data_IF_301818283545
#
_entry.id   IF_301818283545
#
_cell.length_a   1.000
_cell.length_b   1.000
_cell.length_c   1.000
_cell.angle_alpha   90.00
_cell.angle_beta   90.00
_cell.angle_gamma   90.00
#
_symmetry.space_group_name_H-M   'P 1'
#
loop_
_entity.id
_entity.type
_entity.pdbx_description
1 polymer ?
#
# COMPACT_ATOMS: atom_id res chain seq x y z
N UNK A 1 -16.73 30.63 53.41
CA UNK A 1 -15.34 31.15 52.95
C UNK A 1 -15.22 29.43 52.95
N UNK A 2 -15.46 29.16 52.00
CA UNK A 2 -14.87 27.37 51.56
C UNK A 2 -14.99 27.03 50.24
N UNK A 3 -14.95 28.22 49.18
CA UNK A 3 -15.17 27.37 47.53
C UNK A 3 -13.60 27.61 47.33
N UNK A 4 -12.71 28.28 47.67
CA UNK A 4 -11.54 29.11 46.70
C UNK A 4 -10.41 28.01 47.21
N UNK A 5 -10.26 26.86 47.95
CA UNK A 5 -9.02 26.28 47.84
C UNK A 5 -9.43 24.68 47.49
N UNK A 6 -10.24 24.45 46.49
CA UNK A 6 -10.33 23.09 45.49
C UNK A 6 -9.81 23.38 44.60
N UNK A 7 -10.08 24.37 43.72
CA UNK A 7 -9.91 25.04 42.71
C UNK A 7 -7.92 25.05 42.09
N UNK A 8 -7.26 25.16 43.43
CA UNK A 8 -5.72 25.36 43.09
C UNK A 8 -5.09 23.77 43.32
N UNK A 9 -5.72 22.92 43.70
CA UNK A 9 -5.01 21.82 43.81
C UNK A 9 -5.60 20.45 42.65
N UNK A 10 -6.55 21.16 41.51
CA UNK A 10 -6.27 20.52 40.27
C UNK A 10 -5.64 20.97 39.13
N UNK A 11 -4.96 22.21 39.28
CA UNK A 11 -3.91 22.32 38.44
C UNK A 11 -2.33 22.29 38.10
N UNK A 12 -2.12 21.25 39.37
CA UNK A 12 -0.68 21.15 39.06
C UNK A 12 -0.29 19.50 39.06
N UNK A 13 -1.31 18.75 38.37
CA UNK A 13 -1.28 17.12 38.56
C UNK A 13 -0.47 16.47 36.94
N UNK A 14 -0.78 17.32 36.15
CA UNK A 14 -0.36 17.25 34.62
C UNK A 14 0.81 17.82 34.01
N UNK A 15 1.56 18.64 34.38
CA UNK A 15 2.90 18.67 33.86
C UNK A 15 4.22 17.91 34.67
N UNK A 16 3.38 16.63 34.13
CA UNK A 16 4.58 15.46 34.49
C UNK A 16 5.26 16.21 33.26
N UNK A 17 7.21 16.55 33.80
CA UNK A 17 8.28 16.88 32.93
C UNK A 17 8.08 15.23 32.63
N UNK A 18 8.44 15.56 31.29
CA UNK A 18 8.75 13.57 30.89
C UNK A 18 10.27 13.40 31.22
N UNK A 19 10.03 12.99 32.38
CA UNK A 19 11.58 12.48 32.60
C UNK A 19 12.31 11.06 31.76
N UNK A 20 13.20 12.02 30.63
CA UNK A 20 13.99 11.01 30.06
C UNK A 20 14.33 9.86 30.35
N UNK A 21 14.40 9.47 31.73
CA UNK A 21 15.11 8.10 32.87
C UNK A 21 13.52 7.27 32.77
N UNK A 22 12.50 7.75 32.91
CA UNK A 22 11.35 7.04 33.28
C UNK A 22 10.92 6.25 31.67
N UNK A 23 12.06 5.43 30.84
CA UNK A 23 11.65 4.33 29.98
C UNK A 23 10.79 3.31 30.63
N UNK A 24 9.41 3.47 31.14
CA UNK A 24 9.27 2.22 31.24
C UNK A 24 8.69 1.24 29.86
N UNK A 25 9.74 0.57 29.69
CA UNK A 25 10.24 -0.51 29.02
C UNK A 25 11.06 -0.07 27.89
N UNK A 26 12.05 -0.07 27.22
CA UNK A 26 12.68 0.68 26.29
C UNK A 26 12.27 0.09 24.62
N UNK A 27 11.53 -0.97 24.98
CA UNK A 27 11.02 -1.60 23.64
C UNK A 27 9.70 -0.66 23.24
N UNK A 28 8.84 0.14 23.97
CA UNK A 28 7.71 0.39 23.98
C UNK A 28 7.81 2.07 23.61
N UNK A 29 9.23 2.89 24.59
CA UNK A 29 9.51 3.87 23.81
C UNK A 29 10.28 3.66 22.56
N UNK A 30 10.98 3.22 22.20
CA UNK A 30 11.45 2.62 20.41
C UNK A 30 10.31 2.56 19.76
N UNK A 31 9.10 1.91 20.06
CA UNK A 31 7.43 2.03 19.33
C UNK A 31 6.94 3.41 19.22
N UNK A 32 6.60 3.94 20.73
CA UNK A 32 6.19 4.93 20.53
C UNK A 32 6.62 6.24 19.62
N UNK A 33 8.27 6.19 19.58
CA UNK A 33 8.80 6.87 18.59
C UNK A 33 8.28 6.79 17.17
N UNK A 34 8.33 5.36 16.95
CA UNK A 34 8.30 4.71 15.41
C UNK A 34 6.66 5.70 14.83
N UNK A 35 5.83 5.42 15.98
CA UNK A 35 4.38 5.56 15.84
C UNK A 35 4.10 7.04 15.55
N UNK A 36 4.82 7.79 15.92
CA UNK A 36 4.87 9.63 15.82
C UNK A 36 5.48 9.73 14.90
N UNK A 37 6.41 8.99 14.23
CA UNK A 37 6.91 9.06 12.72
C UNK A 37 6.08 8.47 11.76
N UNK A 38 5.17 7.67 12.31
CA UNK A 38 4.14 6.96 11.19
C UNK A 38 3.41 7.92 10.90
N UNK A 39 2.62 8.65 12.21
CA UNK A 39 1.54 9.47 11.77
C UNK A 39 1.79 10.81 10.78
N UNK A 40 3.15 11.44 11.16
CA UNK A 40 3.55 12.33 10.20
C UNK A 40 3.93 12.03 9.07
N UNK A 41 3.91 10.85 8.55
CA UNK A 41 4.34 10.36 7.28
C UNK A 41 3.46 10.94 6.03
N UNK A 42 2.34 11.00 6.06
CA UNK A 42 1.76 11.77 5.01
C UNK A 42 2.05 13.70 5.00
N UNK A 43 2.63 14.28 6.14
CA UNK A 43 3.13 15.37 5.78
C UNK A 43 4.52 15.48 4.88
N UNK A 44 5.43 14.58 5.52
CA UNK A 44 7.06 13.98 5.31
C UNK A 44 6.98 13.77 3.62
N UNK A 45 5.59 13.26 3.18
CA UNK A 45 5.66 12.51 1.26
C UNK A 45 5.10 14.05 1.03
N UNK A 46 4.88 14.69 1.40
CA UNK A 46 4.32 16.13 0.75
C UNK A 46 5.71 17.54 0.84
N UNK A 47 5.98 17.58 1.81
CA UNK A 47 7.57 17.90 1.82
C UNK A 47 8.66 17.48 0.97
N UNK A 48 8.84 16.10 0.51
CA UNK A 48 9.55 15.57 0.02
C UNK A 48 9.44 15.62 -1.47
N UNK A 49 8.25 15.62 -1.83
CA UNK A 49 7.67 15.99 -3.17
C UNK A 49 7.52 17.15 -3.75
N UNK A 50 7.22 18.10 -2.56
CA UNK A 50 7.81 19.33 -2.93
C UNK A 50 8.91 19.93 -3.05
N UNK A 51 9.93 19.18 -2.43
CA UNK A 51 10.79 19.41 -2.32
C UNK A 51 12.30 18.90 -3.87
N UNK A 52 11.18 17.84 -4.43
CA UNK A 52 11.74 17.25 -4.98
C UNK A 52 11.16 17.54 -6.44
N UNK A 53 10.39 18.36 -6.36
CA UNK A 53 9.69 19.23 -7.70
C UNK A 53 10.44 20.80 -7.72
N UNK A 54 10.83 21.20 -7.08
CA UNK A 54 11.55 22.59 -6.39
C UNK A 54 12.88 22.32 -7.36
N UNK A 55 13.88 21.33 -6.46
CA UNK A 55 15.34 20.96 -6.92
C UNK A 55 15.34 20.20 -8.63
N UNK A 56 14.36 20.02 -9.21
CA UNK A 56 14.37 19.38 -10.17
C UNK A 56 14.35 20.78 -10.98
N UNK A 57 13.19 21.49 -10.98
CA UNK A 57 13.10 22.69 -11.68
C UNK A 57 14.40 23.70 -11.58
N UNK A 58 14.86 23.88 -9.62
CA UNK A 58 15.80 23.97 -9.81
C UNK A 58 17.28 24.00 -10.80
N UNK A 59 17.71 22.68 -10.63
CA UNK A 59 18.34 21.95 -11.62
C UNK A 59 18.22 22.53 -13.11
N UNK A 60 17.17 22.50 -13.74
CA UNK A 60 16.59 22.98 -14.79
C UNK A 60 17.24 24.04 -15.44
N UNK A 61 16.73 25.09 -14.34
CA UNK A 61 17.33 26.29 -14.68
C UNK A 61 18.70 26.26 -14.84
N UNK A 62 19.45 26.12 -13.73
CA UNK A 62 21.07 25.80 -13.63
C UNK A 62 21.68 25.29 -14.79
N UNK A 63 21.23 24.45 -15.49
CA UNK A 63 21.84 23.81 -17.09
C UNK A 63 21.88 24.78 -17.86
N UNK A 64 20.15 25.57 -18.05
CA UNK A 64 20.04 26.80 -18.91
C UNK A 64 21.76 27.73 -18.53
N UNK A 65 21.39 28.00 -17.93
CA UNK A 65 22.94 29.04 -17.16
C UNK A 65 24.55 28.49 -17.68
N UNK A 66 24.31 27.23 -17.23
CA UNK A 66 25.79 26.64 -17.88
C UNK A 66 25.81 26.47 -19.55
N UNK A 67 24.54 26.35 -19.93
CA UNK A 67 24.82 26.87 -21.37
C UNK A 67 25.06 27.96 -21.95
N UNK A 68 24.28 28.83 -21.18
CA UNK A 68 24.65 30.63 -21.93
C UNK A 68 26.06 30.83 -21.66
N UNK A 69 26.48 30.78 -20.28
CA UNK A 69 27.92 31.05 -19.38
C UNK A 69 28.74 30.31 -20.44
N UNK A 70 28.86 29.05 -20.87
CA UNK A 70 29.54 27.97 -21.81
C UNK A 70 29.49 29.21 -22.87
N UNK A 71 28.45 30.23 -23.57
CA UNK A 71 28.81 30.49 -25.07
C UNK A 71 29.28 32.07 -25.15
N UNK A 72 29.01 32.59 -23.77
CA UNK A 72 29.54 34.00 -23.34
C UNK A 72 31.06 33.88 -22.72
N UNK A 73 31.69 32.45 -22.96
CA UNK A 73 33.43 32.41 -22.48
C UNK A 73 33.55 32.86 -21.03
N UNK A 74 32.42 32.95 -20.01
CA UNK A 74 32.60 33.52 -18.62
C UNK A 74 33.14 32.34 -17.96
N UNK A 75 34.33 31.77 -18.08
CA UNK A 75 34.65 30.15 -17.37
C UNK A 75 34.49 30.48 -15.65
N UNK A 76 34.74 31.64 -15.13
CA UNK A 76 34.60 32.09 -13.41
C UNK A 76 32.92 31.54 -13.31
N UNK A 77 32.00 32.04 -13.78
CA UNK A 77 30.91 31.60 -13.20
C UNK A 77 29.67 30.15 -14.08
N UNK A 78 30.87 29.61 -15.31
CA UNK A 78 30.57 28.36 -15.89
C UNK A 78 30.63 27.50 -14.60
N UNK A 79 32.31 27.15 -14.01
CA UNK A 79 32.68 27.14 -12.95
C UNK A 79 31.91 27.00 -11.71
N UNK A 80 31.26 27.92 -11.14
CA UNK A 80 30.22 28.09 -9.96
C UNK A 80 28.97 27.50 -10.31
N UNK A 81 28.19 27.02 -11.57
CA UNK A 81 27.10 26.94 -12.09
C UNK A 81 27.43 25.68 -12.32
N UNK A 82 28.79 24.99 -12.70
CA UNK A 82 28.79 23.46 -12.20
C UNK A 82 28.88 22.79 -11.63
N UNK A 83 29.67 23.26 -10.46
CA UNK A 83 29.50 22.99 -8.88
C UNK A 83 28.63 23.12 -8.06
N UNK A 84 27.85 24.37 -8.59
CA UNK A 84 25.96 24.36 -7.75
C UNK A 84 24.89 22.95 -8.44
N UNK A 85 25.58 22.92 -10.17
CA UNK A 85 24.50 21.86 -10.65
C UNK A 85 24.82 20.27 -9.45
N UNK A 86 26.35 20.11 -9.54
CA UNK A 86 26.70 18.77 -9.40
C UNK A 86 26.18 18.32 -7.40
N UNK A 87 26.67 19.73 -6.66
CA UNK A 87 25.80 19.68 -5.73
C UNK A 87 24.45 19.87 -5.38
N UNK A 88 23.31 19.97 -6.57
CA UNK A 88 22.11 20.41 -6.55
C UNK A 88 21.51 18.50 -6.68
N UNK A 89 22.45 18.15 -7.57
CA UNK A 89 22.18 16.98 -8.29
C UNK A 89 22.43 15.52 -7.38
N UNK A 90 23.02 15.88 -6.23
CA UNK A 90 23.61 15.10 -5.14
C UNK A 90 22.48 15.16 -4.11
N UNK A 91 22.00 16.43 -3.98
CA UNK A 91 21.17 16.52 -2.64
C UNK A 91 19.73 16.19 -3.45
N UNK A 92 19.58 15.94 -4.55
CA UNK A 92 18.55 15.37 -5.29
C UNK A 92 18.67 13.78 -5.00
N UNK A 93 19.70 13.39 -5.24
CA UNK A 93 19.55 11.98 -5.11
C UNK A 93 19.86 11.41 -3.27
N UNK A 94 20.37 12.13 -2.50
CA UNK A 94 20.22 12.01 -1.48
C UNK A 94 18.45 11.99 -1.18
N UNK A 95 17.96 12.86 -1.16
CA UNK A 95 16.41 13.15 -0.93
C UNK A 95 15.36 12.03 -1.49
N UNK A 96 15.72 11.55 -2.79
CA UNK A 96 15.15 10.21 -3.14
C UNK A 96 15.72 9.03 -2.88
N UNK A 97 17.30 8.84 -2.12
CA UNK A 97 17.34 7.75 -1.17
C UNK A 97 16.25 7.60 -0.01
N UNK A 98 16.78 9.14 0.85
CA UNK A 98 16.20 9.11 2.32
C UNK A 98 14.34 9.08 1.83
N UNK A 99 13.59 9.66 1.17
CA UNK A 99 12.45 8.93 0.86
C UNK A 99 11.72 7.54 0.16
N UNK A 100 12.93 6.64 0.02
CA UNK A 100 12.55 5.50 -0.45
C UNK A 100 13.01 4.62 0.52
N UNK A 101 13.78 4.80 2.01
CA UNK A 101 14.17 4.38 3.05
C UNK A 101 12.79 4.69 3.97
N UNK A 102 12.33 6.04 3.74
CA UNK A 102 11.26 6.37 4.92
C UNK A 102 9.75 5.41 4.64
N UNK A 103 9.23 5.42 3.25
CA UNK A 103 8.58 4.41 2.27
C UNK A 103 8.63 3.07 2.85
N UNK A 104 10.19 2.42 2.86
CA UNK A 104 10.30 0.88 3.67
C UNK A 104 9.98 1.26 4.93
N UNK A 105 10.43 1.89 5.37
CA UNK A 105 10.56 1.55 7.35
C UNK A 105 8.59 2.06 7.43
N UNK A 106 8.13 2.84 7.07
CA UNK A 106 6.61 2.88 7.06
C UNK A 106 5.85 1.72 6.96
N UNK A 107 5.72 1.01 5.66
CA UNK A 107 5.67 -0.16 5.24
C UNK A 107 5.41 -1.08 6.10
N UNK A 108 6.93 -1.16 6.75
CA UNK A 108 7.40 -2.37 7.50
C UNK A 108 7.00 -2.31 8.88
N UNK A 109 6.86 -1.00 9.64
CA UNK A 109 6.19 -0.92 11.13
C UNK A 109 5.26 -1.13 10.60
N UNK A 110 4.33 -0.38 9.50
CA UNK A 110 2.85 -0.84 9.73
C UNK A 110 2.47 -1.82 9.70
N UNK A 111 3.45 -2.82 8.79
CA UNK A 111 3.08 -4.54 8.76
C UNK A 111 3.17 -5.10 10.19
N UNK A 112 4.02 -4.44 10.58
CA UNK A 112 4.29 -5.42 12.79
C UNK A 112 3.51 -5.22 13.35
N UNK A 113 2.50 -3.55 13.44
CA UNK A 113 2.03 -3.25 14.02
C UNK A 113 0.76 -3.82 13.51
N UNK A 114 0.53 -4.49 12.60
CA UNK A 114 -1.26 -4.85 12.09
C UNK A 114 -0.74 -6.51 12.48
N UNK A 115 0.42 -7.13 12.45
CA UNK A 115 0.67 -8.29 13.33
C UNK A 115 0.21 -8.49 14.53
N UNK A 116 0.68 -7.50 15.50
CA UNK A 116 0.61 -7.30 16.93
C UNK A 116 -1.08 -7.21 17.07
N UNK A 117 -1.49 -5.87 16.79
CA UNK A 117 -2.84 -5.51 17.19
C UNK A 117 -3.92 -6.33 16.52
N UNK A 118 -3.59 -6.90 15.71
CA UNK A 118 -4.54 -8.15 15.04
C UNK A 118 -5.18 -9.04 16.01
N UNK A 119 -6.33 -8.87 16.11
CA UNK A 119 -6.58 -10.39 17.38
C UNK A 119 -6.10 -11.60 16.50
N UNK A 120 -6.03 -12.42 17.45
CA UNK A 120 -5.34 -14.06 16.63
C UNK A 120 -6.70 -14.91 16.09
N UNK A 121 -7.54 -14.41 16.66
CA UNK A 121 -8.80 -14.99 15.96
C UNK A 121 -9.85 -13.67 15.53
N UNK A 122 -9.76 -13.56 13.93
CA UNK A 122 -10.93 -12.81 12.98
C UNK A 122 -11.93 -13.61 12.81
N UNK A 123 -12.55 -13.25 13.26
CA UNK A 123 -14.49 -14.06 12.71
C UNK A 123 -14.83 -13.33 11.72
N UNK A 124 -15.74 -14.22 11.05
CA UNK A 124 -16.24 -14.03 9.88
C UNK A 124 -17.49 -13.42 10.34
N UNK A 125 -17.78 -12.04 9.43
CA UNK A 125 -19.13 -11.56 9.78
C UNK A 125 -20.62 -12.13 9.28
N UNK A 126 -21.49 -12.01 10.04
CA UNK A 126 -23.08 -12.87 9.36
C UNK A 126 -23.28 -12.73 7.66
N UNK A 127 -23.09 -13.44 6.96
CA UNK A 127 -23.88 -13.27 5.68
C UNK A 127 -24.31 -14.60 4.66
N UNK A 128 -24.91 -14.34 4.08
CA UNK A 128 -26.12 -16.17 3.01
C UNK A 128 -24.33 -16.62 2.16
N UNK A 129 -24.02 -15.81 1.74
CA UNK A 129 -22.57 -16.69 0.79
C UNK A 129 -21.11 -16.34 1.39
N UNK A 130 -20.17 -16.86 1.24
CA UNK A 130 -18.83 -16.75 1.37
C UNK A 130 -18.24 -15.63 0.98
N UNK A 131 -18.66 -15.26 0.07
CA UNK A 131 -18.05 -14.05 -0.53
C UNK A 131 -18.60 -12.63 0.20
N UNK A 132 -19.91 -12.66 0.23
CA UNK A 132 -20.39 -11.46 0.64
C UNK A 132 -19.99 -11.20 2.27
N UNK A 133 -19.65 -12.38 3.00
CA UNK A 133 -18.91 -12.72 4.53
C UNK A 133 -17.87 -11.60 4.75
N UNK A 134 -17.09 -12.20 3.39
CA UNK A 134 -15.62 -11.51 3.02
C UNK A 134 -15.68 -10.26 3.01
N UNK A 135 -16.68 -9.93 2.19
CA UNK A 135 -16.64 -8.33 1.32
C UNK A 135 -17.25 -7.60 2.44
N UNK A 136 -17.81 -7.69 3.36
CA UNK A 136 -18.53 -7.21 4.64
C UNK A 136 -17.33 -7.09 5.39
N UNK A 137 -16.29 -7.96 5.50
CA UNK A 137 -14.88 -7.59 6.25
C UNK A 137 -14.20 -6.57 5.39
N UNK A 138 -13.75 -6.97 4.20
CA UNK A 138 -13.15 -5.96 3.58
C UNK A 138 -13.53 -4.32 4.08
N UNK A 139 -14.67 -4.34 3.58
CA UNK A 139 -15.26 -3.52 3.74
C UNK A 139 -15.22 -2.36 5.13
N UNK A 140 -14.85 -3.64 6.20
CA UNK A 140 -14.84 -2.87 7.70
C UNK A 140 -13.34 -2.58 7.31
N UNK A 141 -12.50 -3.35 7.24
CA UNK A 141 -10.88 -3.18 7.59
C UNK A 141 -10.29 -2.06 6.46
N UNK A 142 -11.42 -1.90 5.24
CA UNK A 142 -10.80 -0.90 4.36
C UNK A 142 -12.51 0.04 3.85
N UNK A 143 -12.04 1.46 4.79
CA UNK A 143 -12.65 2.31 4.21
C UNK A 143 -12.92 2.88 3.21
N UNK A 144 -11.87 2.90 2.24
CA UNK A 144 -11.60 2.98 0.93
C UNK A 144 -12.66 2.23 -0.02
N UNK A 145 -13.24 1.35 0.38
CA UNK A 145 -13.38 0.20 -0.13
C UNK A 145 -15.42 0.45 0.10
N UNK A 146 -15.92 1.47 0.84
CA UNK A 146 -16.97 2.11 1.09
C UNK A 146 -17.37 3.39 0.36
N UNK A 147 -16.48 3.96 -0.66
CA UNK A 147 -16.58 4.94 -1.58
C UNK A 147 -17.61 4.85 -2.30
N UNK A 148 -18.64 5.83 -2.77
CA UNK A 148 -19.78 5.67 -3.23
C UNK A 148 -19.65 5.14 -5.03
N UNK A 149 -18.23 5.34 -5.52
CA UNK A 149 -17.86 5.08 -6.62
C UNK A 149 -17.30 3.83 -6.65
N UNK A 150 -17.11 2.94 -5.70
CA UNK A 150 -17.17 1.44 -5.72
C UNK A 150 -18.29 0.43 -6.45
N UNK A 151 -17.88 -0.15 -7.46
CA UNK A 151 -19.17 -0.88 -8.21
C UNK A 151 -18.82 -2.59 -7.21
N UNK A 152 -19.27 -3.17 -7.21
CA UNK A 152 -19.81 -4.43 -6.51
C UNK A 152 -20.81 -5.33 -6.85
N UNK A 153 -20.30 -6.62 -7.80
CA UNK A 153 -20.25 -7.55 -7.98
C UNK A 153 -20.53 -8.94 -7.26
N UNK A 154 -21.72 -9.51 -7.54
CA UNK A 154 -21.95 -10.77 -6.74
C UNK A 154 -22.68 -12.00 -8.18
N UNK A 155 -22.23 -12.81 -8.43
CA UNK A 155 -20.91 -12.88 -9.09
C UNK A 155 -20.13 -12.13 -9.96
N UNK A 156 -19.39 -11.74 -9.99
CA UNK A 156 -18.29 -10.97 -10.85
C UNK A 156 -18.17 -11.24 -12.05
N UNK A 157 -18.99 -11.65 -13.41
CA UNK A 157 -18.26 -11.89 -14.51
C UNK A 157 -17.38 -10.70 -15.54
N UNK A 158 -16.50 -10.86 -15.45
CA UNK A 158 -15.63 -9.77 -16.45
C UNK A 158 -14.45 -10.21 -17.23
N UNK A 159 -14.64 -9.64 -18.09
CA UNK A 159 -14.18 -9.85 -19.77
C UNK A 159 -12.45 -9.48 -20.12
N UNK A 160 -11.99 -9.93 -19.82
CA UNK A 160 -10.35 -9.61 -20.12
C UNK A 160 -9.91 -9.12 -21.61
N UNK A 161 -8.68 -9.41 -21.69
CA UNK A 161 -8.41 -9.03 -23.02
C UNK A 161 -8.69 -9.44 -24.51
N UNK A 162 -8.84 -10.39 -24.74
CA UNK A 162 -9.40 -11.59 -25.56
C UNK A 162 -10.92 -11.73 -25.49
N UNK A 163 -11.55 -11.02 -24.91
CA UNK A 163 -13.05 -11.02 -24.84
C UNK A 163 -13.55 -12.66 -24.01
N UNK A 164 -12.16 -13.04 -23.62
CA UNK A 164 -12.54 -14.23 -22.35
C UNK A 164 -13.23 -13.48 -21.09
N UNK A 165 -14.41 -14.34 -20.77
CA UNK A 165 -14.98 -14.00 -19.10
C UNK A 165 -14.89 -14.87 -19.00
N UNK A 166 -14.21 -14.00 -17.00
CA UNK A 166 -14.13 -14.73 -16.46
C UNK A 166 -14.75 -14.59 -15.17
N UNK A 167 -15.31 -15.49 -14.60
CA UNK A 167 -15.75 -15.51 -13.56
C UNK A 167 -15.41 -15.31 -12.11
N UNK A 168 -15.80 -14.29 -11.14
CA UNK A 168 -15.63 -14.22 -10.15
C UNK A 168 -16.32 -14.61 -9.05
N UNK A 169 -16.29 -15.20 -7.71
CA UNK A 169 -17.30 -14.72 -6.75
C UNK A 169 -17.69 -13.88 -6.00
N UNK A 170 -16.66 -12.39 -5.77
CA UNK A 170 -17.06 -11.29 -5.78
C UNK A 170 -16.21 -10.35 -6.78
N UNK A 171 -16.39 -9.12 -7.37
CA UNK A 171 -15.60 -8.30 -8.09
C UNK A 171 -15.97 -6.63 -7.41
N UNK A 172 -15.17 -6.30 -6.85
CA UNK A 172 -15.26 -4.83 -6.52
C UNK A 172 -14.40 -4.16 -7.29
N UNK A 173 -14.38 -2.96 -8.11
CA UNK A 173 -13.84 -1.84 -8.74
C UNK A 173 -14.17 -0.65 -8.50
N UNK A 174 -13.18 0.41 -8.27
CA UNK A 174 -13.37 1.89 -8.72
C UNK A 174 -13.04 2.32 -9.47
N UNK A 175 -13.43 3.36 -10.65
CA UNK A 175 -13.07 3.50 -11.78
C UNK A 175 -11.66 4.25 -11.51
N UNK A 176 -11.20 4.23 -12.52
CA UNK A 176 -9.66 5.17 -12.62
C UNK A 176 -9.76 6.47 -13.16
N UNK A 177 -9.17 7.38 -12.42
CA UNK A 177 -9.22 8.79 -13.04
C UNK A 177 -8.87 9.51 -14.39
N UNK A 178 -9.52 10.12 -15.24
CA UNK A 178 -9.11 10.97 -16.26
C UNK A 178 -7.72 10.89 -16.62
N UNK A 179 -6.64 11.74 -16.34
CA UNK A 179 -5.31 11.40 -16.14
C UNK A 179 -4.67 10.18 -15.86
N UNK A 180 -5.11 9.38 -15.29
CA UNK A 180 -4.80 7.22 -15.48
C UNK A 180 -5.05 7.23 -16.09
N UNK A 181 -6.18 7.49 -17.25
CA UNK A 181 -6.49 6.28 -18.33
C UNK A 181 -5.82 7.19 -19.26
N UNK A 182 -5.44 8.36 -19.57
CA UNK A 182 -4.41 8.88 -20.84
C UNK A 182 -2.90 8.52 -20.63
N UNK A 183 -2.68 8.97 -19.09
CA UNK A 183 -0.77 8.94 -18.98
C UNK A 183 -0.26 8.23 -18.09
N UNK A 184 -0.92 7.34 -17.30
CA UNK A 184 -1.14 6.43 -16.10
C UNK A 184 -0.49 7.49 -14.93
N UNK A 185 -0.72 8.87 -14.70
CA UNK A 185 -0.74 9.68 -13.79
C UNK A 185 -2.18 10.10 -12.77
N UNK A 186 -2.22 9.83 -11.70
CA UNK A 186 -3.24 10.49 -10.55
C UNK A 186 -3.77 9.08 -9.97
N UNK A 187 -5.11 9.29 -10.09
CA UNK A 187 -6.20 8.14 -9.26
C UNK A 187 -5.84 6.77 -10.18
N UNK A 188 -5.29 5.70 -9.57
CA UNK A 188 -5.34 4.31 -10.96
C UNK A 188 -6.38 3.75 -10.63
N UNK A 189 -7.51 3.86 -9.99
CA UNK A 189 -8.88 3.26 -9.33
C UNK A 189 -8.57 1.88 -8.50
N UNK A 190 -8.94 1.47 -8.42
CA UNK A 190 -8.84 0.09 -7.33
C UNK A 190 -9.90 -0.96 -7.43
N UNK A 191 -9.15 -2.39 -7.82
CA UNK A 191 -10.09 -3.35 -8.01
C UNK A 191 -9.55 -4.65 -7.13
N UNK A 192 -10.60 -5.30 -6.61
CA UNK A 192 -10.72 -6.61 -5.79
C UNK A 192 -11.21 -7.67 -6.56
N UNK A 193 -10.38 -8.80 -6.29
CA UNK A 193 -11.32 -10.26 -6.99
C UNK A 193 -10.76 -11.29 -6.08
N UNK A 194 -12.27 -11.63 -6.14
CA UNK A 194 -11.99 -13.14 -4.66
C UNK A 194 -13.09 -14.49 -5.89
N UNK A 195 -12.21 -15.47 -5.16
CA UNK A 195 -12.58 -16.65 -6.08
C UNK A 195 -12.66 -17.29 -4.89
N UNK A 196 -13.57 -18.01 -4.30
CA UNK A 196 -13.94 -18.88 -3.62
C UNK A 196 -13.94 -20.59 -3.85
N UNK A 197 -13.62 -21.23 -3.35
CA UNK A 197 -13.23 -22.83 -3.04
C UNK A 197 -13.69 -23.30 -2.34
N UNK A 198 -14.82 -24.13 -2.52
CA UNK A 198 -15.51 -25.16 -1.10
C UNK A 198 -14.05 -26.93 -1.06
N UNK A 199 -13.62 -26.86 -2.05
CA UNK A 199 -12.18 -27.90 -2.33
C UNK A 199 -11.22 -27.28 -1.92
N UNK A 200 -10.24 -27.80 -0.92
CA UNK A 200 -8.50 -27.22 -0.94
C UNK A 200 -8.36 -26.83 -2.29
N UNK A 201 -7.38 -25.57 -2.33
CA UNK A 201 -7.32 -25.05 -4.13
C UNK A 201 -5.67 -25.96 -4.20
N UNK A 202 -5.56 -25.83 -5.30
CA UNK A 202 -4.53 -26.60 -6.14
C UNK A 202 -3.20 -25.49 -6.49
N UNK A 203 -2.58 -25.47 -7.11
CA UNK A 203 -1.41 -24.92 -7.37
C UNK A 203 -1.64 -24.22 -8.89
N UNK A 204 -2.68 -25.02 -9.43
CA UNK A 204 -2.98 -24.43 -10.79
C UNK A 204 -4.11 -23.87 -10.64
N UNK A 205 -5.06 -23.76 -9.43
CA UNK A 205 -5.93 -22.88 -9.41
C UNK A 205 -5.81 -21.91 -8.98
N UNK A 206 -4.44 -21.88 -8.19
CA UNK A 206 -3.81 -20.42 -7.64
C UNK A 206 -3.03 -19.67 -9.07
N UNK A 207 -2.43 -20.04 -9.87
CA UNK A 207 -1.74 -19.54 -11.41
C UNK A 207 -2.89 -19.64 -12.28
N UNK A 208 -3.97 -19.84 -12.00
CA UNK A 208 -5.17 -19.69 -12.98
C UNK A 208 -6.22 -18.52 -12.68
N UNK A 209 -6.09 -18.13 -11.74
CA UNK A 209 -6.86 -17.22 -10.82
C UNK A 209 -5.58 -15.68 -10.85
N UNK A 210 -4.39 -15.93 -10.50
CA UNK A 210 -3.36 -15.11 -10.77
C UNK A 210 -3.31 -14.12 -12.80
N UNK A 211 -3.36 -15.44 -13.28
CA UNK A 211 -4.09 -15.06 -15.08
C UNK A 211 -5.06 -14.03 -15.28
N UNK A 212 -5.95 -15.05 -14.78
CA UNK A 212 -7.67 -14.32 -15.14
C UNK A 212 -7.21 -12.77 -14.48
N UNK A 213 -7.00 -12.58 -13.18
CA UNK A 213 -6.66 -11.16 -12.84
C UNK A 213 -5.84 -10.25 -13.29
N UNK A 214 -4.43 -10.65 -13.73
CA UNK A 214 -3.79 -10.42 -14.97
C UNK A 214 -4.30 -9.55 -16.19
N UNK A 215 -5.24 -10.59 -16.77
CA UNK A 215 -6.13 -10.28 -18.33
C UNK A 215 -7.12 -9.15 -17.59
N UNK A 216 -7.99 -8.93 -16.82
CA UNK A 216 -8.99 -8.58 -16.65
C UNK A 216 -8.74 -7.11 -16.09
N UNK A 217 -7.43 -6.95 -15.54
CA UNK A 217 -6.82 -5.90 -14.91
C UNK A 217 -6.18 -4.85 -16.02
N UNK A 218 -5.39 -5.83 -17.44
CA UNK A 218 -4.98 -5.14 -18.09
C UNK A 218 -5.79 -4.82 -19.57
N UNK A 219 -7.12 -5.25 -19.71
CA UNK A 219 -8.02 -4.64 -20.32
C UNK A 219 -8.65 -3.86 -19.70
N UNK A 220 -9.08 -3.54 -18.67
CA UNK A 220 -9.73 -2.45 -17.32
C UNK A 220 -8.86 -1.29 -17.49
N UNK A 221 -7.38 -1.23 -17.28
CA UNK A 221 -6.48 -0.28 -16.95
C UNK A 221 -6.78 0.27 -15.35
N UNK A 222 -7.61 -0.80 -15.06
CA UNK A 222 -7.72 -0.85 -13.22
C UNK A 222 -6.19 -1.41 -12.49
N UNK A 223 -6.13 -0.96 -11.41
CA UNK A 223 -4.89 -1.27 -10.56
C UNK A 223 -5.43 -3.01 -9.90
N UNK A 224 -4.59 -3.88 -9.87
CA UNK A 224 -5.54 -4.96 -8.90
C UNK A 224 -4.86 -4.57 -7.69
N UNK A 225 -5.75 -4.12 -6.33
CA UNK A 225 -5.44 -3.81 -4.92
C UNK A 225 -5.38 -4.90 -4.18
N UNK A 226 -6.26 -5.79 -4.73
CA UNK A 226 -6.08 -7.25 -3.80
C UNK A 226 -6.78 -8.76 -4.84
N UNK A 227 -5.69 -9.52 -5.02
CA UNK A 227 -6.29 -10.84 -5.53
C UNK A 227 -6.84 -12.20 -4.26
N UNK A 228 -7.90 -12.50 -4.00
CA UNK A 228 -8.01 -13.21 -2.49
C UNK A 228 -8.38 -14.88 -3.61
N UNK A 229 -7.83 -15.48 -2.95
CA UNK A 229 -8.38 -16.91 -3.08
C UNK A 229 -8.88 -17.32 -1.57
N UNK A 230 -10.39 -17.47 -1.85
CA UNK A 230 -11.42 -17.63 -0.50
C UNK A 230 -11.56 -19.43 -0.32
N UNK A 231 -11.02 -20.02 0.63
CA UNK A 231 -11.29 -21.40 0.94
C UNK A 231 -12.19 -21.89 1.75
N UNK A 232 -12.90 -22.61 1.79
CA UNK A 232 -13.78 -23.02 2.53
C UNK A 232 -13.40 -24.51 3.28
N UNK A 233 -12.67 -24.19 4.25
CA UNK A 233 -11.89 -24.68 4.95
C UNK A 233 -12.69 -26.29 5.79
N UNK A 234 -13.19 -27.13 5.20
CA UNK A 234 -14.21 -27.90 5.94
C UNK A 234 -14.02 -28.55 7.23
N UNK A 235 -12.71 -27.98 8.01
CA UNK A 235 -12.27 -28.17 9.09
C UNK A 235 -11.10 -29.68 9.12
N UNK A 236 -9.36 -28.85 9.34
CA UNK A 236 -8.57 -30.48 9.61
C UNK A 236 -7.84 -30.40 8.40
N UNK A 237 -8.06 -30.13 7.52
CA UNK A 237 -7.54 -30.21 6.28
C UNK A 237 -5.96 -28.84 6.33
N UNK A 238 -5.21 -28.92 6.19
CA UNK A 238 -3.79 -28.15 5.81
C UNK A 238 -3.37 -28.05 4.56
N UNK A 239 -3.01 -26.78 4.03
CA UNK A 239 -2.31 -26.18 2.68
C UNK A 239 -1.29 -27.29 2.24
N UNK A 240 -0.66 -27.53 1.74
CA UNK A 240 0.23 -28.47 0.65
C UNK A 240 1.42 -27.68 0.50
N UNK A 241 2.61 -27.88 0.83
CA UNK A 241 3.94 -27.33 0.98
C UNK A 241 3.52 -26.89 -1.10
N UNK A 242 3.35 -27.80 -1.95
CA UNK A 242 3.33 -27.27 -3.18
C UNK A 242 2.27 -25.56 -3.07
N UNK A 243 1.01 -26.03 -2.81
CA UNK A 243 0.41 -24.54 -3.33
C UNK A 243 0.58 -23.78 -2.26
N UNK A 244 1.16 -23.76 -1.09
CA UNK A 244 1.97 -22.72 0.09
C UNK A 244 3.22 -21.81 -0.76
N UNK A 245 3.76 -23.05 -1.52
CA UNK A 245 5.23 -22.39 -2.33
C UNK A 245 4.58 -21.45 -3.22
N UNK A 246 3.45 -21.93 -4.22
CA UNK A 246 2.48 -21.32 -5.36
C UNK A 246 2.37 -19.44 -5.04
N UNK A 247 1.25 -19.73 -4.13
CA UNK A 247 1.13 -18.86 -3.39
C UNK A 247 1.95 -17.95 -2.81
N UNK A 248 2.88 -18.23 -2.36
CA UNK A 248 4.12 -17.68 -2.01
C UNK A 248 4.84 -16.61 -2.98
N UNK A 249 4.99 -16.94 -4.40
CA UNK A 249 5.53 -16.79 -5.64
C UNK A 249 4.52 -16.03 -6.85
N UNK A 250 3.03 -15.81 -6.15
CA UNK A 250 2.25 -15.69 -7.09
C UNK A 250 1.79 -14.83 -6.86
N UNK A 251 2.49 -14.09 -7.65
CA UNK A 251 1.81 -12.03 -7.73
C UNK A 251 1.60 -11.65 -9.55
N UNK A 252 0.37 -11.15 -8.72
CA UNK A 252 -0.33 -10.61 -9.94
C UNK A 252 0.41 -8.94 -10.12
N UNK A 253 0.64 -9.24 -11.63
CA UNK A 253 1.50 -7.71 -12.71
C UNK A 253 0.94 -7.09 -13.03
N UNK A 254 0.89 -6.09 -12.55
CA UNK A 254 0.35 -5.08 -13.45
C UNK A 254 0.96 -4.05 -14.33
N UNK A 255 0.57 -3.46 -15.68
CA UNK A 255 1.16 -2.38 -16.07
C UNK A 255 0.36 -1.31 -16.80
N UNK A 256 0.32 0.03 -16.33
CA UNK A 256 -0.49 1.00 -17.39
C UNK A 256 0.37 2.16 -17.64
N UNK A 257 0.80 2.53 -19.22
CA UNK A 257 1.41 3.67 -19.36
C UNK A 257 2.66 3.66 -18.68
N UNK A 258 3.34 4.59 -17.76
CA UNK A 258 4.33 4.61 -16.95
C UNK A 258 4.58 3.78 -15.39
N UNK A 259 3.13 3.79 -14.93
CA UNK A 259 3.30 3.14 -13.68
C UNK A 259 3.52 1.26 -14.22
N UNK A 260 3.75 0.68 -12.94
CA UNK A 260 3.99 -0.55 -12.84
C UNK A 260 3.66 -1.12 -10.89
N UNK A 261 2.41 -1.79 -10.71
CA UNK A 261 2.50 -2.38 -9.72
C UNK A 261 2.92 -3.84 -9.78
N UNK A 262 2.55 -4.73 -8.45
CA UNK A 262 2.34 -5.81 -7.61
C UNK A 262 1.59 -6.03 -6.95
N UNK A 263 0.51 -6.67 -6.82
CA UNK A 263 0.19 -7.39 -5.96
C UNK A 263 0.02 -8.53 -5.66
N UNK A 264 0.21 -9.22 -4.07
CA UNK A 264 0.22 -11.13 -4.07
C UNK A 264 -0.75 -11.24 -4.25
N UNK A 265 -0.89 -12.74 -4.81
CA UNK A 265 -1.84 -13.81 -4.23
C UNK A 265 -2.32 -13.61 -3.06
N UNK A 266 -3.52 -13.65 -2.28
CA UNK A 266 -3.72 -13.59 -0.38
C UNK A 266 -4.57 -15.25 -0.87
N UNK A 267 -4.45 -15.61 0.56
CA UNK A 267 -5.31 -17.22 0.57
C UNK A 267 -6.50 -16.79 1.88
N UNK A 268 -7.50 -16.81 2.22
CA UNK A 268 -8.18 -16.41 3.41
C UNK A 268 -8.85 -18.21 3.35
N UNK A 269 -8.75 -18.70 4.59
CA UNK A 269 -9.16 -20.06 4.97
C UNK A 269 -10.56 -19.63 5.88
N UNK A 270 -11.64 -19.86 5.70
CA UNK A 270 -13.00 -19.44 6.77
C UNK A 270 -13.06 -21.07 6.76
N UNK A 271 -12.67 -21.33 8.17
CA UNK A 271 -13.01 -22.20 8.67
C UNK A 271 -14.76 -22.62 9.34
N UNK A 272 -15.53 -23.93 9.39
CA UNK A 272 -16.87 -23.83 9.94
C UNK A 272 -17.00 -23.53 11.79
N UNK A 273 -16.08 -23.22 12.07
CA UNK A 273 -15.91 -22.57 13.19
C UNK A 273 -16.29 -20.88 13.22
N UNK A 274 -16.43 -20.27 11.79
CA UNK A 274 -16.73 -19.06 11.53
C UNK A 274 -15.49 -17.74 11.56
N UNK A 275 -14.03 -18.49 11.69
CA UNK A 275 -12.97 -17.70 11.63
C UNK A 275 -12.06 -18.18 10.51
N UNK A 276 -11.14 -17.04 10.36
CA UNK A 276 -10.89 -16.49 8.91
C UNK A 276 -9.20 -16.79 9.33
N UNK A 277 -8.29 -17.10 8.66
CA UNK A 277 -7.06 -17.97 8.75
C UNK A 277 -6.44 -17.33 6.85
N UNK A 278 -4.99 -16.45 7.28
CA UNK A 278 -5.17 -15.88 6.38
C UNK A 278 -2.95 -15.85 5.87
N UNK A 279 -3.29 -16.17 4.57
CA UNK A 279 -2.02 -17.09 4.15
C UNK A 279 -1.84 -16.05 2.30
N UNK A 280 -0.01 -15.35 2.20
CA UNK A 280 0.40 -14.75 3.28
C UNK A 280 -0.26 -13.82 3.80
N UNK A 281 0.33 -13.42 5.72
CA UNK A 281 -0.60 -11.97 6.39
C UNK A 281 0.19 -10.95 5.37
N UNK A 282 -0.26 -10.51 4.74
CA UNK A 282 0.07 -9.33 3.82
C UNK A 282 -0.87 -7.79 4.64
N UNK A 283 0.16 -7.50 5.60
CA UNK A 283 -0.65 -6.35 6.14
C UNK A 283 -0.46 -4.98 5.30
N UNK A 284 -2.03 -4.97 4.71
CA UNK A 284 -2.14 -3.73 3.47
C UNK A 284 -1.22 -3.24 3.02
N UNK A 285 0.12 -3.46 1.54
CA UNK A 285 0.53 -3.48 1.18
C UNK A 285 -0.21 -2.27 0.27
N UNK A 286 0.54 -0.63 0.57
CA UNK A 286 -0.34 0.41 -0.16
C UNK A 286 0.74 0.19 -1.20
N UNK A 287 -0.04 -0.30 -2.70
CA UNK A 287 0.86 0.04 -4.00
C UNK A 287 1.71 0.76 -4.14
N UNK A 288 2.66 -0.02 -4.64
CA UNK A 288 3.77 0.87 -5.35
C UNK A 288 3.79 0.88 -6.85
N UNK A 289 4.02 2.23 -6.55
CA UNK A 289 3.79 3.40 -7.13
C UNK A 289 5.57 3.72 -7.35
N UNK A 290 6.16 2.93 -8.36
CA UNK A 290 7.23 3.14 -9.22
C UNK A 290 8.84 3.17 -8.43
N UNK A 291 9.55 1.68 -9.29
CA UNK A 291 10.58 0.92 -8.94
C UNK A 291 11.48 0.79 -10.40
N UNK A 292 12.14 1.32 -11.00
CA UNK A 292 12.68 1.16 -12.67
C UNK A 292 13.31 0.16 -12.24
N UNK A 293 12.87 -1.09 -13.79
CA UNK A 293 13.81 -2.29 -14.12
C UNK A 293 15.54 -1.57 -13.52
N UNK A 294 16.34 -2.87 -12.83
CA UNK A 294 17.49 -2.67 -13.49
C UNK A 294 17.74 -3.67 -14.22
N UNK A 295 17.18 -3.62 -15.53
CA UNK A 295 18.24 -3.87 -17.05
C UNK A 295 19.08 -2.73 -17.20
#
# INVERSE_FOLDING_TARGET
MQGANRARLAGEGHRAQMDPRAVENPLSAIFDLSEDVVQQAPAIWRAVRYATVFMSVWLAINVVFIVIFLFDKSLLLFILCAVLFVIGFAALVMLRRSSRFFKYYVMRHSAIKAVRDADPLVYAPSGTTPAERLVSHLRASMPRLNAPDVEFAVPGIVEGTLGMKYKFDAYLHAPSGAPWRLMGLGNPGLSVFVKAFDARPRPEDVLSFRKAVEDVSARTGIQPARAIVLWLNGGGEVLDDETYNALLKAQVRFSHGFAFSMCAVEMISEYPSGEYDFVPYMAQASSQTGGRRNL
#
